data_IF_334952036292
#
_entry.id   IF_334952036292
#
_cell.length_a   1.000
_cell.length_b   1.000
_cell.length_c   1.000
_cell.angle_alpha   90.00
_cell.angle_beta   90.00
_cell.angle_gamma   90.00
#
_symmetry.space_group_name_H-M   'P 1'
#
loop_
_entity.id
_entity.type
_entity.pdbx_description
1 polymer ?
#
# COMPACT_ATOMS: atom_id res chain seq x y z
N UNK A 1 6.99 -8.53 -18.94
CA UNK A 1 6.72 -8.32 -17.65
C UNK A 1 7.50 -8.40 -16.19
N UNK A 2 9.03 -8.56 -16.85
CA UNK A 2 10.04 -8.51 -15.69
C UNK A 2 9.87 -6.90 -14.67
N UNK A 3 9.79 -6.12 -15.40
CA UNK A 3 9.88 -4.43 -14.52
C UNK A 3 8.63 -4.81 -13.55
N UNK A 4 7.27 -5.22 -13.88
CA UNK A 4 6.17 -6.04 -13.19
C UNK A 4 6.54 -6.20 -11.89
N UNK A 5 7.09 -7.57 -11.82
CA UNK A 5 7.56 -8.63 -10.80
C UNK A 5 8.73 -8.46 -10.25
N UNK A 6 9.91 -7.57 -10.44
CA UNK A 6 10.91 -6.37 -9.76
C UNK A 6 9.99 -5.52 -8.56
N UNK A 7 9.37 -4.97 -9.34
CA UNK A 7 8.32 -3.87 -8.39
C UNK A 7 6.74 -4.74 -7.45
N UNK A 8 7.09 -5.59 -7.95
CA UNK A 8 5.55 -6.86 -6.94
C UNK A 8 6.45 -6.82 -5.90
N UNK A 9 7.67 -8.08 -5.86
CA UNK A 9 9.25 -8.42 -5.27
C UNK A 9 9.33 -7.27 -4.22
N UNK A 10 10.00 -6.51 -4.54
CA UNK A 10 11.02 -5.31 -4.29
C UNK A 10 10.44 -3.99 -3.54
N UNK A 11 9.12 -3.53 -4.02
CA UNK A 11 8.75 -2.39 -3.71
C UNK A 11 7.54 -2.67 -3.14
N UNK A 12 6.12 -2.98 -3.29
CA UNK A 12 4.61 -3.01 -3.65
C UNK A 12 4.55 -4.21 -2.38
N UNK A 13 4.89 -5.67 -2.37
CA UNK A 13 4.88 -6.64 -1.49
C UNK A 13 5.47 -6.28 0.23
N UNK A 14 6.59 -5.92 0.23
CA UNK A 14 7.20 -5.70 1.28
C UNK A 14 6.75 -4.24 2.20
N UNK A 15 6.04 -2.91 0.93
CA UNK A 15 4.99 -1.85 1.16
C UNK A 15 3.91 -2.47 2.08
N UNK A 16 3.17 -3.54 1.19
CA UNK A 16 1.38 -4.29 2.62
C UNK A 16 1.93 -4.86 3.41
N UNK A 17 3.32 -5.41 3.79
CA UNK A 17 3.41 -6.57 4.77
C UNK A 17 3.95 -5.56 6.29
N UNK A 18 4.47 -4.49 5.81
CA UNK A 18 4.63 -3.35 6.63
C UNK A 18 3.47 -2.48 6.81
N UNK A 19 2.73 -2.22 5.87
CA UNK A 19 1.14 -1.55 6.11
C UNK A 19 0.22 -2.55 6.92
N UNK A 20 0.43 -3.71 6.94
CA UNK A 20 -0.11 -4.45 7.79
C UNK A 20 -0.25 -4.79 9.04
N UNK A 21 1.23 -4.62 9.07
CA UNK A 21 2.03 -4.89 10.33
C UNK A 21 1.99 -3.64 11.29
N UNK A 22 2.44 -2.34 10.74
CA UNK A 22 1.94 -1.32 11.69
C UNK A 22 0.48 -1.20 11.81
N UNK A 23 0.31 -1.03 13.21
CA UNK A 23 -1.28 -0.23 13.92
C UNK A 23 -1.75 1.00 14.12
N UNK A 24 -0.46 1.71 13.73
CA UNK A 24 -1.21 3.32 13.26
C UNK A 24 -1.07 4.24 12.11
N UNK A 25 -1.83 4.61 11.91
CA UNK A 25 -1.29 5.39 10.64
C UNK A 25 -0.05 6.67 10.43
N UNK A 26 0.16 7.17 11.56
CA UNK A 26 1.89 8.02 11.75
C UNK A 26 2.56 6.89 11.68
N UNK A 27 2.81 5.86 11.85
CA UNK A 27 3.75 5.21 11.78
C UNK A 27 4.46 4.58 10.15
N UNK A 28 3.27 5.01 9.48
CA UNK A 28 3.24 4.61 8.38
C UNK A 28 4.10 5.91 7.39
N UNK A 29 3.64 7.17 8.06
CA UNK A 29 4.92 8.58 7.80
C UNK A 29 6.68 7.77 6.99
N UNK A 30 6.72 7.48 8.11
CA UNK A 30 8.23 6.64 7.96
C UNK A 30 8.54 6.39 6.44
N UNK A 31 7.32 5.17 6.15
CA UNK A 31 7.14 3.94 5.39
C UNK A 31 6.86 4.97 3.84
N UNK A 32 5.80 5.88 3.82
CA UNK A 32 5.72 6.36 2.84
C UNK A 32 7.16 7.53 2.70
N UNK A 33 7.81 8.08 3.80
CA UNK A 33 9.29 8.87 2.99
C UNK A 33 10.14 8.16 2.70
N UNK A 34 10.44 6.92 2.98
CA UNK A 34 11.11 5.87 2.20
C UNK A 34 10.86 5.58 1.11
N UNK A 35 9.59 5.23 0.67
CA UNK A 35 8.90 5.39 -0.58
C UNK A 35 9.51 5.73 -1.27
N UNK A 36 9.03 7.50 -0.63
CA UNK A 36 9.34 8.30 -2.17
C UNK A 36 10.29 8.73 -2.00
N UNK A 37 11.26 8.77 -1.26
CA UNK A 37 13.05 8.96 -1.30
C UNK A 37 13.36 8.20 -2.45
N UNK A 38 13.13 6.69 -2.38
CA UNK A 38 13.44 5.44 -3.20
C UNK A 38 13.26 5.90 -4.63
N UNK A 39 11.93 6.05 -4.58
CA UNK A 39 11.27 6.93 -6.05
C UNK A 39 11.77 7.56 -6.65
N UNK A 40 12.08 8.98 -5.94
CA UNK A 40 12.93 10.15 -6.53
C UNK A 40 14.15 9.69 -6.87
N UNK A 41 15.13 9.10 -6.13
CA UNK A 41 16.44 8.50 -6.52
C UNK A 41 16.52 7.64 -7.58
N UNK A 42 15.55 6.80 -8.18
CA UNK A 42 15.45 6.02 -9.13
C UNK A 42 14.93 6.35 -10.31
N UNK A 43 14.16 7.47 -10.69
CA UNK A 43 13.99 7.98 -11.04
C UNK A 43 14.40 8.81 -12.56
N UNK A 44 15.84 8.78 -12.37
CA UNK A 44 16.93 8.82 -13.05
C UNK A 44 17.30 7.71 -13.53
N UNK A 45 17.73 6.94 -12.75
CA UNK A 45 18.94 6.05 -12.98
C UNK A 45 17.99 4.84 -12.25
N UNK A 46 17.98 3.10 -12.81
CA UNK A 46 17.43 2.40 -12.18
C UNK A 46 18.31 0.78 -12.32
N UNK A 47 19.09 1.03 -12.67
CA UNK A 47 20.07 -0.10 -13.37
C UNK A 47 20.53 -0.62 -12.10
N UNK A 48 20.89 0.12 -10.55
CA UNK A 48 21.24 -0.77 -9.43
C UNK A 48 20.14 -1.38 -8.69
N UNK A 49 18.78 -0.86 -8.92
CA UNK A 49 18.07 -2.08 -8.67
C UNK A 49 17.93 -3.18 -9.25
N UNK A 50 18.02 -3.51 -10.71
CA UNK A 50 18.04 -4.67 -11.40
C UNK A 50 19.37 -5.07 -11.11
N UNK A 51 20.29 -4.78 -10.67
CA UNK A 51 21.65 -5.44 -10.64
C UNK A 51 21.83 -5.96 -8.99
N UNK A 52 22.02 -4.78 -8.06
CA UNK A 52 21.19 -5.33 -6.48
C UNK A 52 20.46 -5.98 -5.79
N UNK A 53 19.27 -6.04 -6.82
CA UNK A 53 17.94 -6.47 -6.54
C UNK A 53 17.48 -5.97 -5.16
N UNK A 54 17.64 -4.69 -5.02
CA UNK A 54 17.34 -3.72 -3.69
C UNK A 54 16.46 -2.88 -3.95
N UNK A 55 15.34 -2.75 -2.90
CA UNK A 55 14.23 -2.37 -3.02
C UNK A 55 14.40 -1.13 -1.55
N UNK A 56 13.32 -0.44 -0.96
CA UNK A 56 12.99 1.08 -0.44
C UNK A 56 13.31 0.46 1.08
N UNK A 57 13.04 -1.16 1.21
CA UNK A 57 12.79 -1.62 1.99
C UNK A 57 13.61 -2.40 3.13
N UNK A 58 13.64 -3.05 4.33
CA UNK A 58 14.52 -3.88 4.61
C UNK A 58 14.56 -5.56 4.08
N UNK A 59 15.54 -5.96 3.71
CA UNK A 59 15.61 -7.20 2.53
C UNK A 59 15.04 -8.45 3.78
N UNK A 60 14.51 -8.34 4.77
CA UNK A 60 13.75 -9.47 5.32
C UNK A 60 12.33 -9.59 4.93
N UNK A 61 11.76 -8.13 4.69
CA UNK A 61 10.53 -7.92 3.67
C UNK A 61 10.35 -8.80 2.54
N UNK A 62 11.29 -9.31 1.76
CA UNK A 62 11.43 -9.84 0.51
C UNK A 62 11.36 -11.37 0.75
N UNK A 63 10.47 -11.67 -0.15
CA UNK A 63 10.19 -13.25 -0.01
C UNK A 63 11.14 -13.76 -0.96
N UNK A 64 12.42 -14.44 -1.17
CA UNK A 64 13.04 -15.21 -2.04
C UNK A 64 12.73 -16.21 -2.35
N UNK A 65 11.40 -16.41 -3.20
CA UNK A 65 10.95 -17.39 -3.89
C UNK A 65 11.56 -17.65 -5.35
N UNK A 66 11.17 -19.30 -5.62
CA UNK A 66 11.53 -19.26 -7.74
C UNK A 66 11.24 -18.35 -8.41
N UNK A 67 10.19 -17.85 -7.99
CA UNK A 67 10.38 -16.08 -9.20
C UNK A 67 11.15 -14.97 -8.58
N UNK A 68 11.48 -15.04 -7.90
CA UNK A 68 12.40 -14.02 -6.83
C UNK A 68 14.01 -14.53 -7.99
N UNK A 69 14.12 -15.60 -7.75
CA UNK A 69 15.45 -16.43 -8.45
C UNK A 69 15.43 -16.10 -9.63
N UNK A 70 14.21 -16.03 -10.68
CA UNK A 70 14.25 -15.60 -11.94
C UNK A 70 14.62 -14.56 -12.18
N UNK A 71 13.73 -13.87 -11.61
CA UNK A 71 13.98 -11.94 -11.54
C UNK A 71 14.97 -11.98 -12.24
N UNK A 72 15.75 -12.58 -10.73
CA UNK A 72 17.32 -12.07 -10.40
C UNK A 72 18.40 -12.65 -11.30
N UNK A 73 18.05 -13.14 -12.45
CA UNK A 73 18.79 -14.00 -13.68
C UNK A 73 19.30 -12.71 -14.79
N UNK A 74 20.37 -12.85 -15.01
CA UNK A 74 20.90 -11.98 -15.85
C UNK A 74 20.25 -11.80 -17.48
N UNK A 75 19.49 -11.02 -17.60
CA UNK A 75 19.12 -10.46 -19.07
C UNK A 75 19.56 -9.41 -19.52
N UNK A 76 19.26 -9.49 -20.96
CA UNK A 76 19.50 -7.70 -21.16
C UNK A 76 18.54 -6.54 -20.29
N UNK A 77 19.10 -6.12 -19.33
CA UNK A 77 18.01 -5.13 -18.71
C UNK A 77 17.37 -3.80 -19.42
N UNK A 78 18.60 -3.55 -20.46
CA UNK A 78 17.97 -2.22 -21.05
C UNK A 78 16.56 -1.44 -21.21
N UNK A 79 16.23 -2.72 -21.70
CA UNK A 79 14.54 -2.71 -21.95
C UNK A 79 13.61 -2.49 -20.99
N UNK A 80 13.85 -2.99 -19.62
CA UNK A 80 14.08 -3.56 -18.16
C UNK A 80 13.94 -1.99 -17.03
N UNK A 81 15.13 -1.46 -17.39
CA UNK A 81 15.61 0.00 -16.63
C UNK A 81 14.64 0.58 -16.66
N UNK A 82 14.65 1.31 -18.53
CA UNK A 82 13.46 2.23 -18.57
C UNK A 82 12.07 1.84 -18.99
N UNK A 83 11.59 0.73 -18.56
CA UNK A 83 10.39 0.96 -18.07
C UNK A 83 10.07 0.90 -16.32
N UNK A 84 11.06 0.65 -15.77
CA UNK A 84 11.22 0.86 -14.18
C UNK A 84 11.17 2.77 -13.72
N UNK A 85 12.66 3.09 -14.72
CA UNK A 85 12.62 4.55 -14.82
C UNK A 85 11.02 5.34 -15.02
N UNK A 86 10.09 4.93 -15.71
CA UNK A 86 9.13 5.73 -16.25
C UNK A 86 8.16 5.18 -15.44
N UNK A 87 7.85 4.18 -14.61
CA UNK A 87 6.98 3.74 -13.88
C UNK A 87 7.30 4.58 -12.57
N UNK A 88 8.47 4.65 -11.90
CA UNK A 88 8.84 5.45 -10.78
C UNK A 88 9.09 7.24 -10.58
N UNK A 89 9.15 7.48 -12.01
CA UNK A 89 8.94 8.72 -12.20
C UNK A 89 7.57 9.23 -12.38
N UNK A 90 6.58 8.39 -12.63
CA UNK A 90 5.00 8.32 -12.76
C UNK A 90 4.95 8.23 -11.15
N UNK A 91 5.17 7.42 -10.81
CA UNK A 91 4.81 6.70 -9.43
C UNK A 91 4.92 8.19 -8.14
N UNK A 92 6.72 8.79 -8.26
CA UNK A 92 7.27 9.79 -7.65
C UNK A 92 6.53 11.03 -7.60
N UNK A 93 5.44 11.78 -9.02
CA UNK A 93 4.99 12.55 -9.40
C UNK A 93 3.06 12.17 -8.20
N UNK A 94 3.02 11.01 -8.84
CA UNK A 94 1.40 10.79 -7.97
C UNK A 94 1.70 10.59 -6.39
N UNK A 95 2.63 9.89 -6.43
CA UNK A 95 2.74 9.36 -4.56
C UNK A 95 2.78 10.92 -3.74
N UNK A 96 3.70 11.95 -4.48
CA UNK A 96 4.15 13.24 -3.72
C UNK A 96 3.10 14.22 -3.77
N UNK A 97 2.18 13.81 -4.52
CA UNK A 97 0.56 14.88 -4.48
C UNK A 97 -0.25 13.69 -3.38
N UNK A 98 -0.40 12.98 -3.77
CA UNK A 98 -1.40 11.78 -2.84
C UNK A 98 -1.47 11.96 -1.55
N UNK A 99 0.25 11.64 -0.75
CA UNK A 99 0.95 11.48 0.71
C UNK A 99 1.26 13.13 0.42
N UNK A 100 1.23 14.02 0.05
CA UNK A 100 1.55 15.25 0.75
C UNK A 100 1.35 15.53 2.49
N UNK A 101 0.39 15.09 3.09
CA UNK A 101 0.19 16.04 4.18
C UNK A 101 0.75 14.48 5.28
N UNK A 102 1.20 13.83 4.27
CA UNK A 102 1.57 12.18 5.59
C UNK A 102 3.24 12.42 5.40
N UNK A 103 4.12 13.70 4.04
CA UNK A 103 5.26 13.50 3.81
C UNK A 103 6.02 15.00 4.40
N UNK A 104 6.88 15.02 4.85
CA UNK A 104 8.06 15.86 5.71
C UNK A 104 7.50 17.29 5.32
N UNK A 105 7.16 18.37 6.19
CA UNK A 105 6.18 19.62 6.20
C UNK A 105 4.61 19.27 5.92
N UNK A 106 4.18 17.91 5.84
CA UNK A 106 2.92 17.71 5.32
C UNK A 106 1.93 17.61 6.87
N UNK A 107 0.57 18.24 6.60
CA UNK A 107 -0.29 18.35 8.04
C UNK A 107 0.07 17.06 9.28
N UNK A 108 -0.28 16.00 8.43
CA UNK A 108 -0.05 14.52 9.40
C UNK A 108 1.02 14.52 9.29
N UNK A 109 1.84 15.03 8.83
CA UNK A 109 3.67 14.71 9.18
C UNK A 109 3.82 14.95 10.61
N UNK A 110 3.59 14.44 11.38
CA UNK A 110 3.44 14.25 13.24
C UNK A 110 4.38 13.23 13.73
N UNK A 111 5.77 13.74 13.74
CA UNK A 111 6.53 12.96 13.89
C UNK A 111 6.95 12.61 15.35
N UNK A 112 6.08 13.18 16.01
CA UNK A 112 6.62 12.97 17.76
C UNK A 112 5.23 13.82 18.49
N UNK A 113 4.38 14.03 18.43
CA UNK A 113 3.20 14.93 19.26
C UNK A 113 2.35 13.38 19.89
N UNK A 114 2.54 13.27 21.23
CA UNK A 114 2.12 12.29 21.97
C UNK A 114 0.48 12.52 22.10
N UNK A 115 0.07 13.71 22.06
CA UNK A 115 -1.03 14.44 22.17
C UNK A 115 -2.04 13.69 21.15
N UNK A 116 -1.59 14.00 19.87
CA UNK A 116 -2.42 12.95 18.99
C UNK A 116 -2.36 11.78 18.50
N UNK A 117 -0.92 11.14 18.77
CA UNK A 117 -0.87 9.94 18.52
C UNK A 117 -1.87 8.97 19.74
N UNK A 118 -2.27 9.42 20.95
CA UNK A 118 -2.86 8.94 22.18
C UNK A 118 -4.23 9.25 21.19
N UNK A 119 -4.90 10.61 20.67
CA UNK A 119 -6.29 11.04 20.39
C UNK A 119 -6.87 10.13 19.40
N UNK A 120 -5.95 9.52 18.35
CA UNK A 120 -6.43 8.87 17.27
C UNK A 120 -5.27 7.28 17.39
N UNK A 121 -5.34 6.60 18.75
CA UNK A 121 -4.94 5.00 18.84
C UNK A 121 -6.15 4.44 18.96
N UNK A 122 -7.51 4.97 19.28
CA UNK A 122 -8.39 4.36 19.21
C UNK A 122 -9.38 3.96 17.87
N UNK A 123 -8.38 4.11 16.56
CA UNK A 123 -9.27 4.45 15.23
C UNK A 123 -8.46 2.90 14.37
N UNK A 124 -9.77 2.44 14.43
CA UNK A 124 -10.04 0.95 14.15
C UNK A 124 -8.55 0.77 12.79
N UNK A 125 -7.36 0.20 12.68
CA UNK A 125 -6.14 -0.32 11.75
C UNK A 125 -6.80 0.07 10.67
N UNK A 126 -7.86 -0.87 9.79
CA UNK A 126 -8.75 -1.14 8.46
C UNK A 126 -9.87 -0.83 8.60
N UNK A 127 -10.36 -0.65 7.74
CA UNK A 127 -11.48 -0.52 7.05
C UNK A 127 -12.80 -1.77 6.90
N UNK A 128 -11.89 -2.84 7.12
CA UNK A 128 -12.17 -4.40 6.42
C UNK A 128 -13.84 -4.31 7.14
N UNK A 129 -14.23 -3.82 8.20
CA UNK A 129 -15.40 -4.28 8.42
C UNK A 129 -16.44 -3.53 7.68
N UNK A 130 -15.97 -2.01 7.80
CA UNK A 130 -17.22 -0.91 6.90
C UNK A 130 -17.01 -1.27 5.23
N UNK A 131 -15.67 -1.45 4.62
CA UNK A 131 -15.99 -2.45 3.88
C UNK A 131 -16.68 -3.19 2.95
N UNK A 132 -16.73 -4.48 4.13
CA UNK A 132 -17.34 -5.36 4.06
C UNK A 132 -19.09 -5.47 4.40
N UNK A 133 -19.41 -4.34 5.14
CA UNK A 133 -20.85 -3.87 5.26
C UNK A 133 -21.08 -2.84 4.01
N UNK A 134 -20.45 -2.33 3.53
CA UNK A 134 -20.81 -1.28 2.25
C UNK A 134 -21.16 -2.61 0.89
N UNK A 135 -19.96 -3.43 0.78
CA UNK A 135 -20.02 -4.36 0.04
C UNK A 135 -21.75 -5.48 0.32
N UNK A 136 -21.40 -6.01 1.33
CA UNK A 136 -22.61 -6.39 1.60
C UNK A 136 -24.06 -5.99 0.91
N UNK A 137 -24.14 -4.65 1.35
CA UNK A 137 -25.32 -3.42 1.01
C UNK A 137 -25.48 -3.10 -0.41
N UNK A 138 -24.41 -3.43 -1.21
CA UNK A 138 -24.30 -3.07 -2.82
C UNK A 138 -24.74 -4.27 -2.76
N UNK A 139 -24.29 -5.50 -2.82
CA UNK A 139 -25.00 -6.64 -3.12
C UNK A 139 -26.37 -6.80 -2.80
N UNK A 140 -26.84 -6.13 -1.71
CA UNK A 140 -28.35 -6.58 -1.46
C UNK A 140 -29.09 -5.78 -2.01
N UNK A 141 -28.69 -4.60 -2.38
CA UNK A 141 -29.15 -3.19 -3.21
C UNK A 141 -29.61 -3.89 -4.88
N UNK A 142 -28.23 -4.52 -5.58
CA UNK A 142 -28.64 -5.75 -6.78
C UNK A 142 -29.53 -6.64 -6.76
N UNK A 143 -29.46 -7.26 -5.96
CA UNK A 143 -30.21 -8.70 -6.08
C UNK A 143 -31.76 -8.67 -5.03
N UNK A 144 -31.62 -7.35 -4.49
CA UNK A 144 -33.57 -7.18 -3.74
C UNK A 144 -33.53 -5.77 -3.78
N UNK A 145 -33.98 -5.45 -5.56
CA UNK A 145 -33.92 -3.53 -5.70
C UNK A 145 -35.53 -3.47 -5.26
N UNK A 146 -36.32 -4.23 -4.96
CA UNK A 146 -37.70 -3.72 -4.62
C UNK A 146 -37.55 -3.98 -2.99
N UNK A 147 -36.90 -4.05 -2.19
CA UNK A 147 -36.48 -4.48 -0.65
C UNK A 147 -35.83 -3.19 -0.14
N UNK A 148 -36.58 -2.42 0.91
CA UNK A 148 -36.39 -0.68 1.03
C UNK A 148 -34.69 -0.61 1.81
N UNK A 149 -34.07 0.37 1.45
CA UNK A 149 -32.96 0.29 2.47
C UNK A 149 -32.39 0.42 3.69
N UNK A 150 -34.01 0.23 4.54
CA UNK A 150 -33.71 0.29 5.89
C UNK A 150 -33.90 -1.31 5.95
N UNK A 151 -34.68 -1.96 4.68
CA UNK A 151 -34.75 -3.26 5.56
C UNK A 151 -33.60 -4.39 5.02
N UNK A 152 -32.98 -3.94 4.08
CA UNK A 152 -31.49 -4.26 3.87
C UNK A 152 -30.52 -4.18 5.02
N UNK A 153 -30.47 -2.39 5.77
CA UNK A 153 -29.39 -2.17 6.76
C UNK A 153 -29.88 -3.00 8.05
N UNK A 154 -31.27 -3.74 8.61
CA UNK A 154 -31.87 -4.30 9.55
C UNK A 154 -31.12 -5.80 9.11
N UNK A 155 -31.26 -6.62 8.07
CA UNK A 155 -30.52 -7.75 7.65
C UNK A 155 -29.37 -7.97 8.17
N UNK A 156 -28.50 -6.59 7.65
CA UNK A 156 -26.64 -6.55 7.93
C UNK A 156 -26.71 -6.73 9.20
N UNK A 157 -27.54 -5.74 10.22
CA UNK A 157 -27.41 -5.64 11.59
C UNK A 157 -28.03 -6.79 12.49
N UNK A 158 -28.87 -7.51 11.51
CA UNK A 158 -28.86 -8.85 12.17
C UNK A 158 -28.19 -10.03 12.14
N UNK A 159 -27.58 -10.22 10.77
CA UNK A 159 -26.59 -10.86 10.29
C UNK A 159 -25.15 -11.09 11.67
N UNK A 160 -24.91 -9.36 11.59
CA UNK A 160 -24.16 -9.44 12.24
C UNK A 160 -23.69 -10.25 13.93
N UNK A 161 -24.79 -9.33 14.56
CA UNK A 161 -25.34 -10.00 15.69
C UNK A 161 -25.44 -11.65 15.81
N UNK A 162 -25.89 -12.14 14.87
CA UNK A 162 -25.63 -13.63 15.06
C UNK A 162 -24.01 -14.20 15.05
N UNK A 163 -23.28 -13.79 14.66
CA UNK A 163 -21.44 -13.75 14.69
C UNK A 163 -20.84 -13.41 15.37
N UNK A 164 -20.99 -12.47 16.73
CA UNK A 164 -20.54 -12.70 17.89
C UNK A 164 -21.44 -13.58 18.84
#
# INVERSE_FOLDING_TARGET
MKALGLISKLVTAPFWRLVEMKGNIFDLNHIFGQLTAFLHSNTGDATSIVQTMTGPYADELVVKDDAYNRLAQEDKYDVVVHILQLIFGAWDVYLSKAIKDHLAGGQHHVTDNPVARQKYSSTVKHNKFDEHMFGLLDHLTKHRPNASTLANESLIMLTQKKNC
#
